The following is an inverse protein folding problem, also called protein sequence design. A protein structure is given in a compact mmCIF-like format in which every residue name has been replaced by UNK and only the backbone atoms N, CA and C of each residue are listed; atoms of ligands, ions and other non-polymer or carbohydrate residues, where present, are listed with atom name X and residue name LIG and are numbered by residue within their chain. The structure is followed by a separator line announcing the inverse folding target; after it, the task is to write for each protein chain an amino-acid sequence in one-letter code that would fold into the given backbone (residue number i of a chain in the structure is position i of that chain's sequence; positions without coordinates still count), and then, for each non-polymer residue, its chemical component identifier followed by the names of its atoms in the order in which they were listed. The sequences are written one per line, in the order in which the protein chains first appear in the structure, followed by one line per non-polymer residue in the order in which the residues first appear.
data_IF_467269983996
#
_entry.id   IF_467269983996
#
_cell.length_a   1.000
_cell.length_b   1.000
_cell.length_c   1.000
_cell.angle_alpha   90.00
_cell.angle_beta   90.00
_cell.angle_gamma   90.00
#
_symmetry.space_group_name_H-M   'P 1'
#
loop_
_entity.id
_entity.type
_entity.pdbx_description
1 polymer ?
#
# COMPACT_ATOMS: atom_id res chain seq x y z
N UNK A 1 3.89 1.88 13.88
CA UNK A 1 3.62 2.86 12.78
C UNK A 1 2.19 2.53 11.80
N UNK A 2 1.72 3.10 11.29
CA UNK A 2 0.31 3.17 10.93
C UNK A 2 0.94 2.15 9.18
N UNK A 3 -0.52 1.28 8.93
CA UNK A 3 -0.01 0.28 7.87
C UNK A 3 -0.88 1.05 7.02
N UNK A 4 0.12 2.34 6.38
CA UNK A 4 -0.99 2.69 5.27
C UNK A 4 -1.40 1.82 3.78
N UNK A 5 -2.56 1.92 3.73
CA UNK A 5 -2.90 0.75 2.62
C UNK A 5 -3.64 1.77 1.36
N UNK A 6 -3.70 1.44 0.51
CA UNK A 6 -4.49 1.97 -0.90
C UNK A 6 -5.53 0.72 -1.03
N UNK A 7 -6.72 0.98 -1.21
CA UNK A 7 -7.64 -0.09 -1.26
C UNK A 7 -8.29 0.22 -3.07
N UNK A 8 -8.07 -0.73 -4.08
CA UNK A 8 -8.53 -0.38 -5.39
C UNK A 8 -9.38 -1.23 -5.99
N UNK A 9 -11.22 -0.69 -5.73
CA UNK A 9 -12.54 -1.26 -5.71
C UNK A 9 -12.68 -1.55 -7.41
N UNK A 10 -12.90 -2.19 -8.09
CA UNK A 10 -13.36 -2.78 -9.34
C UNK A 10 -14.26 -2.31 -9.39
N UNK A 11 -14.54 -1.75 -11.04
CA UNK A 11 -15.39 -1.06 -11.76
C UNK A 11 -15.77 -1.70 -12.94
N UNK A 12 -17.24 -0.96 -13.05
CA UNK A 12 -16.76 -2.07 -15.00
C UNK A 12 -15.67 -1.69 -15.95
N UNK A 13 -15.03 -0.45 -15.96
CA UNK A 13 -13.80 -0.71 -16.66
C UNK A 13 -12.68 0.11 -16.27
N UNK A 14 -12.54 0.06 -14.88
CA UNK A 14 -11.16 0.23 -14.39
C UNK A 14 -11.33 0.10 -12.74
N UNK A 15 -10.93 0.86 -11.58
CA UNK A 15 -10.57 1.02 -10.32
C UNK A 15 -10.68 2.22 -9.97
N UNK A 16 -11.47 2.25 -8.67
CA UNK A 16 -12.06 3.77 -7.59
C UNK A 16 -10.87 3.32 -6.34
N UNK A 17 -9.72 4.17 -6.51
CA UNK A 17 -8.73 4.00 -5.23
C UNK A 17 -9.21 4.54 -3.67
N UNK A 18 -8.66 4.10 -3.22
CA UNK A 18 -9.40 4.70 -1.76
C UNK A 18 -8.00 4.77 -0.80
N UNK A 19 -8.23 5.07 0.39
CA UNK A 19 -7.01 4.73 1.35
C UNK A 19 -7.61 5.02 2.57
N UNK A 20 -6.53 3.80 3.30
CA UNK A 20 -6.83 3.46 4.59
C UNK A 20 -5.52 4.05 5.28
N UNK A 21 -5.78 5.02 6.37
CA UNK A 21 -4.34 5.46 7.25
C UNK A 21 -3.69 4.22 7.89
N UNK A 22 -4.84 3.29 8.92
CA UNK A 22 -4.25 2.18 9.83
C UNK A 22 -4.39 1.23 9.30
N UNK A 23 -4.52 0.95 7.78
CA UNK A 23 -4.98 -0.46 7.28
C UNK A 23 -6.28 -1.06 7.90
N UNK A 24 -6.47 -1.71 6.69
CA UNK A 24 -7.95 -2.33 6.65
C UNK A 24 -7.82 -3.82 6.92
N UNK A 25 -8.28 -4.88 7.54
CA UNK A 25 -8.71 -6.18 7.55
C UNK A 25 -9.45 -6.48 5.99
N UNK A 26 -8.76 -7.67 5.27
CA UNK A 26 -9.59 -8.24 3.78
C UNK A 26 -10.85 -8.56 4.33
N UNK A 27 -11.29 -9.10 5.17
CA UNK A 27 -12.32 -10.08 5.99
C UNK A 27 -13.30 -8.76 6.44
N UNK A 28 -12.95 -8.05 6.35
CA UNK A 28 -13.90 -6.56 6.80
C UNK A 28 -14.18 -6.06 5.82
N UNK A 29 -13.53 -5.59 4.05
CA UNK A 29 -14.80 -5.55 3.26
C UNK A 29 -16.11 -6.43 2.54
N UNK A 30 -17.02 -5.75 2.41
CA UNK A 30 -18.14 -6.66 1.95
C UNK A 30 -19.06 -5.49 1.61
N UNK A 31 -19.95 -6.44 1.15
CA UNK A 31 -21.08 -5.38 0.63
C UNK A 31 -21.91 -4.84 1.51
N UNK A 32 -22.11 -5.00 2.71
CA UNK A 32 -22.38 -4.28 3.70
C UNK A 32 -21.61 -3.54 4.51
N UNK A 33 -20.40 -3.59 4.09
CA UNK A 33 -19.28 -2.84 5.09
C UNK A 33 -18.06 -2.37 3.61
N UNK A 34 -18.52 -2.14 3.17
CA UNK A 34 -17.86 -1.62 1.62
C UNK A 34 -16.18 -0.93 2.15
N UNK A 35 -16.50 -0.53 3.26
CA UNK A 35 -15.39 0.42 3.72
C UNK A 35 -14.92 0.01 4.93
N UNK A 36 -15.00 -0.96 5.18
CA UNK A 36 -14.65 -1.80 6.41
C UNK A 36 -14.82 -1.51 7.97
N UNK A 37 -16.34 -0.90 7.49
CA UNK A 37 -17.23 -0.41 8.74
C UNK A 37 -16.84 0.57 9.68
N UNK A 38 -17.51 1.27 10.36
CA UNK A 38 -16.73 2.15 11.45
C UNK A 38 -15.56 1.78 11.99
N UNK A 39 -14.49 2.43 12.54
CA UNK A 39 -13.65 2.26 13.10
C UNK A 39 -14.18 2.73 14.34
N UNK A 40 -13.59 1.72 15.63
CA UNK A 40 -14.21 2.37 16.71
C UNK A 40 -12.60 3.03 17.37
N UNK A 41 -12.91 4.66 16.59
CA UNK A 41 -11.90 5.11 17.33
C UNK A 41 -12.99 5.70 18.78
N UNK A 42 -12.39 5.68 19.54
CA UNK A 42 -12.93 5.95 20.90
C UNK A 42 -13.36 7.16 21.20
N UNK A 43 -13.70 7.92 20.32
CA UNK A 43 -14.02 9.16 20.45
C UNK A 43 -15.09 9.49 21.45
N UNK A 44 -15.95 8.58 21.42
CA UNK A 44 -16.10 9.24 22.51
C UNK A 44 -15.53 9.35 24.01
N UNK A 45 -14.93 8.63 24.39
CA UNK A 45 -14.10 8.16 25.25
C UNK A 45 -12.85 9.79 25.85
N UNK A 46 -12.37 10.03 24.71
CA UNK A 46 -11.55 11.06 24.23
C UNK A 46 -12.31 12.52 24.28
N UNK A 47 -14.10 12.23 23.73
CA UNK A 47 -14.42 13.42 23.63
C UNK A 47 -15.07 13.79 25.71
N UNK A 48 -15.41 12.79 26.51
CA UNK A 48 -15.55 12.97 27.64
C UNK A 48 -14.22 13.60 28.61
N UNK A 49 -13.05 13.24 27.91
CA UNK A 49 -12.30 14.03 28.79
C UNK A 49 -11.69 15.17 28.14
N UNK A 50 -12.38 15.69 27.05
CA UNK A 50 -11.99 16.76 26.42
C UNK A 50 -12.98 17.77 26.33
N UNK A 51 -14.62 17.59 26.60
CA UNK A 51 -14.92 18.26 27.11
C UNK A 51 -14.85 19.60 28.32
N UNK A 52 -14.69 18.67 29.58
CA UNK A 52 -14.22 19.26 30.80
C UNK A 52 -13.11 20.65 30.43
N UNK A 53 -12.36 20.61 29.38
CA UNK A 53 -11.60 21.37 28.64
C UNK A 53 -11.92 22.26 27.79
N UNK A 54 -13.47 22.50 27.06
CA UNK A 54 -14.04 23.43 26.62
C UNK A 54 -13.38 22.99 24.46
N UNK A 55 -12.67 22.34 25.07
CA UNK A 55 -12.42 21.53 23.35
C UNK A 55 -13.66 20.70 22.85
N UNK A 56 -13.86 21.28 21.92
CA UNK A 56 -15.00 20.61 20.96
C UNK A 56 -14.58 19.76 19.68
N UNK A 57 -14.69 18.89 19.82
CA UNK A 57 -14.61 17.84 18.76
C UNK A 57 -15.61 17.72 17.70
N UNK A 58 -15.57 18.74 16.83
CA UNK A 58 -16.43 18.60 15.68
C UNK A 58 -17.47 17.27 15.38
N UNK A 59 -18.50 16.90 15.47
CA UNK A 59 -19.28 15.63 15.05
C UNK A 59 -19.14 15.51 13.81
N UNK A 60 -18.72 16.03 12.53
CA UNK A 60 -18.56 15.56 11.13
C UNK A 60 -16.90 14.33 10.67
N UNK A 61 -16.30 14.18 12.15
CA UNK A 61 -15.86 12.96 12.26
C UNK A 61 -16.74 11.67 12.94
N UNK A 62 -17.88 11.84 12.47
CA UNK A 62 -18.77 10.49 13.14
C UNK A 62 -18.43 9.61 12.23
N UNK A 63 -18.32 8.34 12.06
CA UNK A 63 -18.65 7.14 11.21
C UNK A 63 -17.52 7.58 10.68
N UNK A 64 -16.14 7.62 10.95
CA UNK A 64 -14.91 7.30 10.45
C UNK A 64 -15.03 5.67 9.96
N UNK A 65 -15.23 5.44 8.46
CA UNK A 65 -14.78 4.09 8.30
C UNK A 65 -13.57 3.91 7.85
N UNK A 66 -12.54 2.07 8.02
CA UNK A 66 -11.34 1.91 8.03
C UNK A 66 -10.83 2.51 6.80
N UNK A 67 -11.06 2.24 5.54
CA UNK A 67 -11.23 2.94 4.22
C UNK A 67 -11.72 4.47 4.38
N UNK A 68 -11.16 5.09 3.82
CA UNK A 68 -12.00 7.00 3.73
C UNK A 68 -12.71 6.34 2.64
N UNK A 69 -14.23 7.04 2.53
CA UNK A 69 -15.29 6.87 1.26
C UNK A 69 -15.03 7.91 0.09
N UNK A 70 -14.09 8.74 0.31
CA UNK A 70 -13.85 9.44 -0.76
C UNK A 70 -12.64 8.85 -1.43
N UNK A 71 -12.87 8.78 -2.95
CA UNK A 71 -11.50 8.24 -3.98
C UNK A 71 -10.70 9.30 -3.98
N UNK A 72 -9.11 8.95 -3.87
CA UNK A 72 -8.34 9.57 -4.11
C UNK A 72 -8.41 9.54 -6.11
N UNK A 73 -9.05 8.82 -6.59
CA UNK A 73 -8.20 8.30 -8.07
C UNK A 73 -10.02 7.88 -8.31
N UNK A 74 -10.63 7.44 -9.28
CA UNK A 74 -11.62 7.11 -9.73
C UNK A 74 -11.47 6.29 -11.59
N UNK A 75 -11.44 5.26 -11.76
CA UNK A 75 -11.79 4.66 -13.40
C UNK A 75 -10.24 4.94 -14.21
N UNK A 76 -9.58 4.15 -12.89
CA UNK A 76 -8.26 3.99 -13.40
C UNK A 76 -7.74 2.35 -13.63
N UNK A 77 -7.28 2.03 -15.15
CA UNK A 77 -6.85 0.60 -15.19
C UNK A 77 -5.80 0.14 -13.86
N UNK A 78 -5.96 -1.20 -14.17
CA UNK A 78 -4.65 -1.76 -13.06
C UNK A 78 -3.20 -1.31 -13.30
N UNK A 79 -3.21 -1.35 -14.84
CA UNK A 79 -1.70 -1.20 -15.28
C UNK A 79 -1.62 0.19 -15.12
N UNK A 80 -2.37 1.49 -14.98
CA UNK A 80 -1.84 2.83 -14.97
C UNK A 80 -2.15 3.08 -13.11
N UNK A 81 -2.46 2.14 -12.31
CA UNK A 81 -2.40 2.01 -10.91
C UNK A 81 -1.01 1.76 -10.64
N UNK A 82 -0.47 0.99 -11.14
CA UNK A 82 1.07 0.13 -10.56
C UNK A 82 2.04 1.54 -10.59
N UNK A 83 1.76 1.83 -11.98
CA UNK A 83 3.05 2.47 -13.17
C UNK A 83 2.79 4.06 -12.24
N UNK A 84 1.53 4.66 -11.60
CA UNK A 84 1.63 5.82 -11.03
C UNK A 84 1.67 5.55 -9.76
N UNK A 85 1.76 4.70 -8.69
CA UNK A 85 1.59 4.36 -7.09
C UNK A 85 2.70 5.27 -7.03
N UNK A 86 2.96 6.04 -5.69
CA UNK A 86 3.94 6.53 -4.72
C UNK A 86 4.21 5.12 -3.76
N UNK A 87 4.86 4.41 -4.15
CA UNK A 87 5.49 3.20 -3.38
C UNK A 87 5.90 3.59 -2.07
N UNK A 88 6.54 4.54 -1.78
CA UNK A 88 6.90 5.27 -0.37
C UNK A 88 5.73 5.68 0.76
N UNK A 89 4.65 6.44 -0.12
CA UNK A 89 3.36 6.41 0.06
C UNK A 89 2.71 5.22 1.01
N UNK A 90 2.63 3.76 0.64
CA UNK A 90 1.58 2.82 0.93
C UNK A 90 2.88 1.33 1.39
N UNK A 91 2.49 1.07 2.26
CA UNK A 91 2.62 -0.31 2.86
C UNK A 91 1.96 -1.39 2.31
N UNK A 92 1.25 -1.06 2.10
CA UNK A 92 -0.11 -2.58 1.20
C UNK A 92 -0.60 -1.93 0.13
N UNK A 93 -0.74 -2.77 -0.71
CA UNK A 93 -2.37 -2.36 -1.37
C UNK A 93 -2.92 -4.00 -1.72
N UNK A 94 -4.16 -3.20 -1.58
CA UNK A 94 -5.94 -4.69 -1.72
C UNK A 94 -6.44 -4.14 -3.47
N UNK A 95 -6.62 -5.05 -3.71
CA UNK A 95 -7.63 -5.34 -4.93
C UNK A 95 -8.65 -6.02 -4.39
N UNK A 96 -10.14 -5.10 -4.45
CA UNK A 96 -10.92 -5.91 -4.54
C UNK A 96 -11.52 -5.74 -5.97
N UNK A 97 -12.59 -7.46 -6.02
CA UNK A 97 -13.01 -7.18 -7.03
C UNK A 97 -14.67 -7.70 -6.95
N UNK A 98 -15.44 -7.16 -7.86
CA UNK A 98 -16.88 -7.44 -8.18
C UNK A 98 -17.33 -8.57 -7.11
N UNK A 99 -16.68 -9.48 -6.94
CA UNK A 99 -17.44 -10.63 -6.30
C UNK A 99 -16.58 -9.64 -4.56
N UNK A 100 -15.57 -8.63 -4.61
CA UNK A 100 -15.53 -9.05 -3.19
C UNK A 100 -14.42 -10.09 -2.35
N UNK A 101 -13.71 -10.49 -3.70
CA UNK A 101 -12.39 -10.96 -3.31
C UNK A 101 -10.87 -10.40 -3.25
N UNK A 102 -10.07 -10.62 -2.33
CA UNK A 102 -9.37 -9.01 -2.10
C UNK A 102 -7.86 -10.32 -2.08
N UNK A 103 -7.31 -9.59 -2.83
CA UNK A 103 -6.14 -9.84 -3.73
C UNK A 103 -5.42 -8.70 -2.78
N UNK A 104 -4.19 -9.50 -1.76
CA UNK A 104 -3.18 -8.47 -0.72
C UNK A 104 -1.70 -8.12 -1.86
N UNK A 105 -1.39 -7.38 -1.83
CA UNK A 105 0.14 -7.09 -2.48
C UNK A 105 0.87 -5.87 -1.19
N UNK A 106 1.99 -6.65 -0.89
CA UNK A 106 3.28 -5.67 -0.45
C UNK A 106 3.40 -4.72 -1.63
N UNK A 107 3.33 -3.30 -1.08
CA UNK A 107 3.99 -2.48 -1.60
C UNK A 107 5.59 -1.96 -1.37
N UNK A 108 6.12 -2.83 -2.50
CA UNK A 108 7.83 -2.70 -2.13
C UNK A 108 8.54 -1.74 -3.04
N UNK A 109 8.72 -0.45 -2.31
CA UNK A 109 9.63 0.60 -2.69
C UNK A 109 11.08 0.37 -2.75
N UNK A 110 11.41 0.74 -4.22
CA UNK A 110 13.10 0.40 -4.26
C UNK A 110 14.02 1.07 -3.90
N UNK A 111 13.76 2.61 -3.75
CA UNK A 111 14.22 3.50 -3.01
C UNK A 111 15.78 3.93 -3.04
N UNK A 112 16.65 3.27 -4.19
CA UNK A 112 18.04 3.09 -4.00
C UNK A 112 18.48 4.59 -3.93
N UNK A 113 17.96 5.70 -4.32
CA UNK A 113 18.16 7.01 -4.01
C UNK A 113 18.64 6.96 -2.34
N UNK A 114 17.91 6.57 -1.43
CA UNK A 114 18.23 6.79 0.04
C UNK A 114 19.34 6.23 0.25
N UNK A 115 19.91 5.59 -0.84
CA UNK A 115 21.33 4.62 -0.13
C UNK A 115 22.23 4.65 -1.02
N UNK A 116 22.35 5.79 -2.02
CA UNK A 116 23.59 5.93 -2.74
C UNK A 116 23.59 6.00 -4.31
N UNK A 117 22.41 5.54 -4.71
CA UNK A 117 21.67 5.65 -6.02
C UNK A 117 21.32 7.36 -6.19
N UNK A 118 20.71 7.61 -7.67
CA UNK A 118 19.87 8.61 -7.75
C UNK A 118 18.61 8.64 -7.11
N UNK A 119 18.08 9.67 -6.37
CA UNK A 119 17.01 10.60 -6.14
C UNK A 119 15.68 10.47 -6.92
N UNK A 120 15.18 9.68 -7.18
CA UNK A 120 13.84 9.43 -8.08
C UNK A 120 12.35 9.91 -7.43
N UNK A 121 11.47 9.98 -8.30
CA UNK A 121 10.49 9.85 -7.94
C UNK A 121 10.18 8.83 -8.04
N UNK A 122 9.47 8.80 -6.63
CA UNK A 122 8.90 7.59 -5.60
C UNK A 122 7.77 6.72 -6.96
N UNK A 123 6.98 7.44 -7.51
CA UNK A 123 5.88 7.04 -8.43
C UNK A 123 6.59 6.19 -9.36
N UNK A 124 5.63 4.60 -9.44
CA UNK A 124 6.45 3.74 -10.55
C UNK A 124 7.23 3.03 -9.83
N UNK A 125 8.38 3.76 -9.22
CA UNK A 125 9.59 3.38 -8.60
C UNK A 125 9.87 2.13 -7.87
N UNK A 126 8.95 1.26 -7.89
CA UNK A 126 8.40 -0.29 -7.39
C UNK A 126 8.13 -1.40 -7.89
N UNK A 127 7.72 -2.07 -6.75
CA UNK A 127 6.42 -3.54 -7.19
C UNK A 127 5.35 -3.32 -6.14
N UNK A 128 4.61 -4.58 -6.50
CA UNK A 128 3.40 -5.09 -6.18
C UNK A 128 3.86 -6.58 -5.70
N UNK A 129 4.23 -6.91 -4.63
CA UNK A 129 4.45 -8.48 -4.46
C UNK A 129 3.36 -8.87 -3.49
N UNK A 130 2.46 -10.01 -4.85
CA UNK A 130 1.18 -10.60 -3.42
C UNK A 130 1.44 -11.16 -2.61
N UNK A 131 0.79 -11.68 -1.79
CA UNK A 131 1.40 -12.06 -0.32
C UNK A 131 0.02 -12.61 0.09
N UNK A 132 0.19 -14.02 0.76
CA UNK A 132 -0.66 -14.65 1.58
C UNK A 132 -0.86 -14.21 2.62
N UNK A 133 -2.49 -14.87 3.75
CA UNK A 133 -2.22 -14.16 4.62
C UNK A 133 -1.22 -15.03 6.01
N UNK A 134 -0.67 -14.22 6.77
CA UNK A 134 0.15 -14.56 7.44
C UNK A 134 1.61 -14.55 6.55
N UNK A 135 2.17 -14.61 5.08
CA UNK A 135 3.61 -14.21 4.61
C UNK A 135 4.08 -12.67 5.02
N UNK A 136 3.25 -11.85 5.06
CA UNK A 136 3.64 -10.14 5.19
C UNK A 136 5.00 -9.83 5.49
N UNK A 137 4.86 -10.26 6.99
CA UNK A 137 6.17 -10.23 7.34
C UNK A 137 7.06 -10.74 7.19
N UNK A 138 7.29 -11.52 6.90
CA UNK A 138 8.47 -12.96 6.14
C UNK A 138 8.77 -12.01 4.74
N UNK A 139 7.62 -11.75 3.61
CA UNK A 139 8.08 -11.29 2.43
C UNK A 139 8.83 -9.72 2.97
N UNK A 140 8.36 -8.82 3.49
CA UNK A 140 8.71 -7.57 3.77
C UNK A 140 10.09 -7.70 4.66
N UNK A 141 10.59 -8.52 5.12
CA UNK A 141 11.73 -8.59 5.66
C UNK A 141 12.66 -9.43 4.71
N UNK A 142 12.28 -9.83 3.62
CA UNK A 142 12.80 -10.42 2.87
C UNK A 142 13.28 -9.83 1.64
N UNK A 143 12.13 -8.79 1.37
CA UNK A 143 12.90 -7.45 0.79
C UNK A 143 13.42 -6.21 0.83
N UNK A 144 13.42 -6.01 2.72
CA UNK A 144 14.09 -4.88 2.64
C UNK A 144 15.48 -5.46 2.76
N UNK A 145 15.81 -6.71 3.18
CA UNK A 145 17.06 -7.40 3.31
C UNK A 145 17.80 -7.37 1.56
N UNK A 146 16.92 -7.94 0.74
CA UNK A 146 17.75 -8.08 -0.64
C UNK A 146 18.05 -6.25 -1.06
N UNK A 147 16.95 -5.36 -0.96
CA UNK A 147 17.25 -3.71 -0.78
C UNK A 147 18.16 -3.60 -0.34
N UNK A 148 18.20 -4.01 0.63
CA UNK A 148 20.04 -3.22 1.67
C UNK A 148 20.94 -3.52 0.43
N UNK A 149 20.85 -5.38 0.20
CA UNK A 149 22.42 -5.36 -0.21
C UNK A 149 22.49 -4.72 -2.04
N UNK A 150 21.37 -4.80 -2.49
CA UNK A 150 21.41 -4.03 -3.76
C UNK A 150 21.93 -2.70 -3.81
N UNK A 151 21.07 -1.88 -2.89
CA UNK A 151 21.52 -0.67 -2.35
C UNK A 151 23.23 -0.38 -2.31
N UNK A 152 23.37 -1.09 -1.41
CA UNK A 152 25.07 -1.02 -0.85
C UNK A 152 26.11 -1.48 -2.59
N UNK A 153 25.42 -2.63 -3.15
CA UNK A 153 25.94 -2.27 -4.47
C UNK A 153 26.12 -1.40 -5.53
N UNK A 154 25.04 -0.65 -5.58
CA UNK A 154 24.83 0.42 -5.92
C UNK A 154 26.05 1.52 -5.66
N UNK A 155 25.95 1.95 -4.40
CA UNK A 155 26.87 2.51 -3.74
C UNK A 155 27.89 2.38 -3.92
N UNK A 156 28.50 1.60 -3.73
CA UNK A 156 29.86 0.90 -4.45
C UNK A 156 30.66 0.96 -5.58
N UNK A 157 29.65 0.86 -6.16
CA UNK A 157 29.98 1.34 -7.63
C UNK A 157 29.97 -0.23 -8.47
N UNK A 158 29.50 -1.07 -7.64
CA UNK A 158 29.43 -2.53 -8.20
C UNK A 158 28.43 -3.28 -9.00
N UNK A 159 27.44 -2.24 -9.13
CA UNK A 159 26.32 -2.45 -10.36
C UNK A 159 25.52 -0.92 -10.68
N UNK A 160 25.47 -0.59 -11.19
CA UNK A 160 24.71 0.92 -12.51
C UNK A 160 23.11 0.05 -11.57
N UNK A 161 22.49 1.68 -11.61
CA UNK A 161 21.05 1.79 -11.04
C UNK A 161 20.08 1.00 -11.85
N UNK A 162 20.31 0.88 -13.28
CA UNK A 162 19.39 0.38 -14.27
C UNK A 162 19.16 -1.21 -14.00
N UNK A 163 20.54 -1.90 -13.63
CA UNK A 163 20.82 -3.09 -13.32
C UNK A 163 20.19 -3.60 -12.30
N UNK A 164 20.35 -2.75 -11.11
CA UNK A 164 20.02 -2.94 -9.89
C UNK A 164 18.43 -3.23 -9.35
N UNK A 165 17.56 -1.97 -10.27
CA UNK A 165 16.31 -2.22 -10.31
C UNK A 165 15.60 -3.00 -11.42
N UNK A 166 16.09 -3.58 -12.51
CA UNK A 166 16.29 -4.65 -12.90
C UNK A 166 16.43 -5.90 -12.43
N UNK A 167 17.23 -5.96 -11.49
CA UNK A 167 17.42 -7.14 -10.23
C UNK A 167 16.70 -7.42 -9.46
N UNK A 168 16.03 -6.22 -8.88
CA UNK A 168 14.83 -5.95 -7.49
C UNK A 168 13.43 -6.63 -8.56
N UNK A 169 13.77 -6.18 -9.54
CA UNK A 169 12.31 -6.33 -10.02
C UNK A 169 12.39 -8.02 -10.28
N UNK A 170 12.86 -8.71 -10.51
CA UNK A 170 13.20 -9.65 -10.94
C UNK A 170 13.24 -11.21 -9.52
N UNK A 171 13.77 -10.57 -9.05
CA UNK A 171 13.54 -10.90 -7.46
C UNK A 171 12.12 -11.03 -6.85
N UNK A 172 11.40 -9.89 -7.12
CA UNK A 172 10.01 -9.52 -6.89
C UNK A 172 9.13 -10.62 -7.45
N UNK A 173 9.17 -10.82 -8.91
CA UNK A 173 9.00 -11.87 -9.34
C UNK A 173 9.23 -13.43 -9.79
N UNK A 174 10.30 -13.41 -8.97
CA UNK A 174 10.40 -14.91 -8.39
C UNK A 174 10.34 -15.14 -7.11
N UNK A 175 9.95 -14.43 -6.04
CA UNK A 175 9.38 -14.47 -4.44
C UNK A 175 7.98 -14.68 -4.79
N UNK A 176 7.24 -13.86 -5.72
CA UNK A 176 5.82 -14.10 -6.62
C UNK A 176 5.46 -15.93 -6.67
N UNK A 177 6.54 -16.49 -7.58
CA UNK A 177 6.54 -17.62 -7.89
C UNK A 177 5.24 -17.47 -9.27
N UNK A 178 4.39 -18.71 -8.94
CA UNK A 178 3.37 -18.78 -10.07
C UNK A 178 1.84 -17.38 -9.99
N UNK A 179 2.38 -16.60 -8.64
CA UNK A 179 1.49 -15.56 -8.59
C UNK A 179 2.07 -14.07 -9.42
N UNK A 180 0.99 -13.56 -9.87
CA UNK A 180 0.96 -12.25 -10.52
C UNK A 180 1.79 -10.97 -9.77
N UNK A 181 3.25 -10.92 -10.05
CA UNK A 181 3.68 -9.63 -9.65
C UNK A 181 3.91 -8.92 -10.14
N UNK A 182 3.37 -6.88 -9.90
CA UNK A 182 3.42 -6.26 -11.02
C UNK A 182 4.84 -5.29 -10.77
N UNK A 183 5.53 -4.86 -11.39
CA UNK A 183 6.64 -3.98 -11.40
C UNK A 183 5.83 -2.64 -12.37
N UNK A 184 6.44 -1.53 -11.51
CA UNK A 184 6.05 0.12 -11.77
C UNK A 184 7.10 -0.16 -13.17
N UNK A 185 6.86 1.23 -13.46
CA UNK A 185 7.33 1.75 -15.04
C UNK A 185 8.54 2.96 -14.66
#
# INVERSE_FOLDING_TARGET
MADRTLVAYARDDGYDLHYAHEGVHPDALGPETPFGGPTERDLARVRDRLEPLGVDIDDAAGARTAVDPTPLATDRSWSRVVATLDYRAYDRVLRVDDSWAVDRFLACFFGLGDRGGTDRDARGDGALLPVEPGEEAFARGWFEGIKSTVADSVRCGVRDERDARSYMAGRVRAFAGDRTAYVGA
#
